data_IF_380377534619
#
_entry.id   IF_380377534619
#
_cell.length_a   1.000
_cell.length_b   1.000
_cell.length_c   1.000
_cell.angle_alpha   90.00
_cell.angle_beta   90.00
_cell.angle_gamma   90.00
#
_symmetry.space_group_name_H-M   'P 1'
#
loop_
_entity.id
_entity.type
_entity.pdbx_description
1 polymer ?
#
# COMPACT_ATOMS: atom_id res chain seq x y z
N UNK A 1 -1.99 -4.27 21.68
CA UNK A 1 -0.59 -4.07 21.02
C UNK A 1 -0.05 -2.95 21.35
N UNK A 2 1.39 -2.55 21.78
CA UNK A 2 1.24 -1.03 21.78
C UNK A 2 1.52 -0.20 20.06
N UNK A 3 1.78 1.21 20.15
CA UNK A 3 1.90 1.52 18.81
C UNK A 3 3.43 1.17 18.67
N UNK A 4 4.53 1.10 19.50
CA UNK A 4 5.31 0.82 19.57
C UNK A 4 5.65 -0.36 18.21
N UNK A 5 4.97 -1.75 18.82
CA UNK A 5 5.09 -3.13 18.64
C UNK A 5 4.75 -3.60 17.32
N UNK A 6 3.95 -2.86 17.21
CA UNK A 6 3.28 -2.29 15.56
C UNK A 6 4.29 -2.10 14.52
N UNK A 7 4.96 -0.80 15.05
CA UNK A 7 5.50 -0.06 14.32
C UNK A 7 6.99 -0.82 13.91
N UNK A 8 7.40 -1.66 15.01
CA UNK A 8 8.48 -2.65 14.67
C UNK A 8 8.34 -4.01 14.15
N UNK A 9 7.17 -4.51 14.05
CA UNK A 9 7.21 -5.60 13.21
C UNK A 9 6.34 -4.85 12.03
N UNK A 10 6.08 -4.14 11.52
CA UNK A 10 6.00 -3.45 10.08
C UNK A 10 7.49 -3.56 9.39
N UNK A 11 8.26 -2.77 10.56
CA UNK A 11 9.70 -2.61 10.19
C UNK A 11 10.10 -3.65 9.63
N UNK A 12 10.28 -4.79 10.66
CA UNK A 12 10.82 -5.90 10.28
C UNK A 12 10.80 -6.69 9.03
N UNK A 13 9.29 -6.39 8.90
CA UNK A 13 8.76 -6.81 7.92
C UNK A 13 9.28 -6.50 6.29
N UNK A 14 9.27 -5.27 6.19
CA UNK A 14 9.29 -4.28 5.55
C UNK A 14 11.26 -4.53 4.81
N UNK A 15 11.35 -4.61 6.06
CA UNK A 15 12.95 -4.89 5.74
C UNK A 15 13.57 -6.32 5.32
N UNK A 16 12.95 -7.47 5.68
CA UNK A 16 12.78 -8.57 5.26
C UNK A 16 12.55 -8.76 3.48
N UNK A 17 11.31 -8.09 3.01
CA UNK A 17 10.98 -8.16 2.27
C UNK A 17 12.14 -7.29 0.64
N UNK A 18 12.97 -6.28 1.51
CA UNK A 18 13.81 -5.36 0.72
C UNK A 18 15.07 -6.38 0.56
N UNK A 19 15.16 -7.14 1.47
CA UNK A 19 16.29 -8.29 1.11
C UNK A 19 16.03 -9.26 0.21
N UNK A 20 14.75 -9.85 0.34
CA UNK A 20 13.97 -10.85 -0.71
C UNK A 20 14.37 -10.54 -1.91
N UNK A 21 13.70 -9.08 -2.14
CA UNK A 21 14.10 -8.37 -3.75
C UNK A 21 15.13 -8.42 -4.18
N UNK A 22 15.99 -7.51 -3.31
CA UNK A 22 17.07 -7.78 -3.78
C UNK A 22 18.08 -8.40 -4.19
N UNK A 23 17.81 -10.11 -3.73
CA UNK A 23 18.25 -11.12 -4.16
C UNK A 23 17.86 -11.82 -5.55
N UNK A 24 16.30 -11.47 -5.47
CA UNK A 24 15.59 -12.02 -7.13
C UNK A 24 15.94 -11.20 -8.42
N UNK A 25 16.52 -10.09 -7.58
CA UNK A 25 17.34 -9.13 -9.09
C UNK A 25 17.99 -9.10 -9.64
N UNK A 26 19.03 -10.07 -8.81
CA UNK A 26 20.56 -10.57 -8.89
C UNK A 26 20.80 -11.75 -10.08
N UNK A 27 18.99 -12.12 -10.17
CA UNK A 27 19.17 -13.55 -10.81
C UNK A 27 18.79 -13.45 -11.90
N UNK A 28 18.45 -12.57 -12.91
CA UNK A 28 17.78 -11.91 -13.79
C UNK A 28 18.23 -12.90 -15.24
N UNK A 29 17.45 -14.30 -14.91
CA UNK A 29 16.68 -14.95 -16.22
C UNK A 29 15.56 -13.96 -16.90
N UNK A 30 15.88 -13.31 -18.25
CA UNK A 30 15.48 -13.12 -19.12
C UNK A 30 13.63 -13.56 -18.40
N UNK A 31 13.04 -13.21 -17.88
CA UNK A 31 11.44 -13.51 -18.05
C UNK A 31 10.54 -12.27 -19.01
N UNK A 32 10.13 -13.07 -19.86
CA UNK A 32 9.21 -12.67 -21.27
C UNK A 32 8.39 -11.50 -20.27
N UNK A 33 8.16 -10.17 -20.79
CA UNK A 33 7.68 -9.34 -20.77
C UNK A 33 5.89 -9.93 -20.54
N UNK A 34 5.40 -10.03 -19.87
CA UNK A 34 3.62 -10.72 -19.95
C UNK A 34 3.21 -10.01 -18.21
N UNK A 35 3.29 -8.75 -18.17
CA UNK A 35 2.29 -7.71 -17.68
C UNK A 35 2.41 -6.68 -17.74
N UNK A 36 1.74 -5.46 -18.12
CA UNK A 36 1.71 -4.18 -18.45
C UNK A 36 2.01 -3.23 -17.34
N UNK A 37 2.30 -3.69 -16.13
CA UNK A 37 1.47 -3.04 -15.18
C UNK A 37 3.37 -2.83 -13.70
N UNK A 38 4.43 -2.30 -14.42
CA UNK A 38 5.61 -1.64 -13.50
C UNK A 38 5.78 -0.63 -13.20
N UNK A 39 5.59 -0.21 -11.74
CA UNK A 39 5.69 0.65 -11.22
C UNK A 39 6.15 1.98 -11.97
N UNK A 40 5.83 3.06 -12.04
CA UNK A 40 6.79 3.90 -12.46
C UNK A 40 6.15 5.24 -11.67
N UNK A 41 7.68 6.36 -11.74
CA UNK A 41 7.82 7.47 -11.24
C UNK A 41 6.74 8.27 -11.57
N UNK A 42 5.72 9.31 -10.94
CA UNK A 42 4.83 9.67 -11.30
C UNK A 42 5.33 11.35 -11.90
N UNK A 43 4.76 11.84 -13.04
CA UNK A 43 5.13 12.88 -13.94
C UNK A 43 5.18 14.43 -12.54
N UNK A 44 5.86 15.23 -13.09
CA UNK A 44 5.78 16.41 -12.30
C UNK A 44 4.34 16.73 -12.94
N UNK A 45 3.62 17.34 -11.54
CA UNK A 45 2.68 17.98 -11.57
C UNK A 45 1.45 17.10 -11.36
N UNK A 46 1.86 15.48 -11.43
CA UNK A 46 0.77 14.57 -11.09
C UNK A 46 0.70 14.16 -9.14
N UNK A 47 -0.47 13.98 -8.76
CA UNK A 47 -0.40 12.96 -7.20
C UNK A 47 -0.34 11.83 -7.51
N UNK A 48 0.62 10.94 -6.81
CA UNK A 48 0.28 9.15 -6.19
C UNK A 48 -0.89 9.91 -4.98
N UNK A 49 -1.83 8.24 -5.41
CA UNK A 49 -3.52 8.13 -4.63
C UNK A 49 -2.76 6.73 -4.07
N UNK A 50 -2.15 6.88 -2.91
CA UNK A 50 -2.50 5.07 -2.08
C UNK A 50 -3.48 5.21 -1.22
N UNK A 51 -4.51 4.37 -2.01
CA UNK A 51 -5.61 3.81 -1.28
C UNK A 51 -5.69 2.54 -0.12
N UNK A 52 -5.72 2.32 1.40
CA UNK A 52 -6.08 1.38 1.89
C UNK A 52 -7.37 1.48 2.72
N UNK A 53 -7.70 -0.44 2.61
CA UNK A 53 -9.05 -0.55 3.80
C UNK A 53 -8.83 -1.59 4.54
N UNK A 54 -9.06 -1.41 5.63
CA UNK A 54 -9.47 -1.71 7.22
C UNK A 54 -10.54 -2.65 7.46
N UNK A 55 -10.65 -3.59 7.61
CA UNK A 55 -11.74 -4.07 8.12
C UNK A 55 -11.80 -4.48 9.38
N UNK A 56 -13.20 -3.93 10.43
CA UNK A 56 -13.06 -4.22 11.87
C UNK A 56 -14.32 -4.78 11.99
N UNK A 57 -14.64 -6.48 11.93
CA UNK A 57 -14.68 -7.14 11.82
C UNK A 57 -15.91 -6.98 13.03
N UNK A 58 -15.60 -7.47 13.97
CA UNK A 58 -15.73 -7.54 15.54
C UNK A 58 -17.15 -6.32 15.60
N UNK A 59 -16.94 -4.75 15.35
CA UNK A 59 -17.74 -3.57 15.28
C UNK A 59 -18.57 -3.52 14.10
N UNK A 60 -18.46 -4.32 12.89
CA UNK A 60 -19.15 -4.63 11.79
C UNK A 60 -18.85 -3.26 10.77
N UNK A 61 -17.67 -2.90 10.73
CA UNK A 61 -17.17 -1.26 10.00
C UNK A 61 -16.24 -1.71 9.49
N UNK A 62 -16.32 -1.05 8.05
CA UNK A 62 -14.71 -0.70 6.98
C UNK A 62 -14.71 0.45 7.24
N UNK A 63 -13.08 0.49 7.30
CA UNK A 63 -12.50 1.99 6.69
C UNK A 63 -11.87 2.06 5.69
N UNK A 64 -11.65 2.66 4.98
CA UNK A 64 -11.22 3.14 3.55
C UNK A 64 -10.50 4.94 3.66
N UNK A 65 -9.05 4.62 3.22
CA UNK A 65 -8.13 5.59 3.69
C UNK A 65 -7.48 5.52 2.82
N UNK A 66 -7.38 7.49 2.45
CA UNK A 66 -6.14 7.25 1.17
C UNK A 66 -5.03 8.63 1.54
N UNK A 67 -4.06 8.41 1.11
CA UNK A 67 -2.77 9.24 1.16
C UNK A 67 -2.23 9.64 -0.11
N UNK A 68 -2.07 11.04 -0.40
CA UNK A 68 -1.97 11.51 -1.72
C UNK A 68 0.07 12.28 -1.50
N UNK A 69 0.20 12.08 -2.73
CA UNK A 69 1.86 12.56 -2.65
C UNK A 69 1.73 13.18 -4.14
N UNK A 70 3.00 14.38 -3.92
CA UNK A 70 3.50 14.70 -5.17
C UNK A 70 4.62 13.87 -5.48
N UNK A 71 4.79 14.30 -7.04
CA UNK A 71 5.77 13.83 -8.26
C UNK A 71 7.12 13.61 -7.26
N UNK A 72 7.47 13.90 -6.35
CA UNK A 72 8.71 13.90 -4.97
C UNK A 72 8.59 13.00 -4.54
N UNK A 73 7.21 12.58 -4.05
CA UNK A 73 7.29 11.62 -3.22
C UNK A 73 6.53 11.93 -1.74
N UNK A 74 6.76 13.68 -1.75
CA UNK A 74 6.19 14.14 -0.36
C UNK A 74 4.48 14.34 -0.03
N UNK A 75 4.22 14.16 1.19
CA UNK A 75 2.60 14.18 1.53
C UNK A 75 2.16 15.05 1.59
N UNK A 76 0.92 15.40 0.80
CA UNK A 76 -0.19 16.65 -0.14
C UNK A 76 -1.16 16.45 1.13
N UNK A 77 -1.43 15.57 0.84
CA UNK A 77 -3.22 15.30 1.90
C UNK A 77 -3.14 13.87 1.97
N UNK A 78 -4.44 13.70 3.35
CA UNK A 78 -5.18 12.21 3.45
C UNK A 78 -6.03 12.40 3.40
N UNK A 79 -7.27 11.43 3.42
CA UNK A 79 -8.07 11.27 4.42
C UNK A 79 -8.68 10.04 4.62
N UNK A 80 -9.50 9.81 5.45
CA UNK A 80 -10.29 8.71 6.22
C UNK A 80 -11.71 8.65 6.46
N UNK A 81 -12.43 7.95 6.06
CA UNK A 81 -13.68 7.58 5.99
C UNK A 81 -14.18 6.21 6.30
N UNK A 82 -15.16 6.13 7.22
CA UNK A 82 -15.62 5.02 7.63
C UNK A 82 -17.23 4.74 7.35
N UNK A 83 -17.92 3.08 7.44
CA UNK A 83 -19.13 2.89 7.04
C UNK A 83 -19.18 1.65 7.77
N UNK A 84 -20.48 1.58 8.39
CA UNK A 84 -21.24 1.09 9.70
C UNK A 84 -21.58 -0.63 8.55
N UNK A 85 -20.90 -1.16 7.58
CA UNK A 85 -20.75 -2.18 7.03
C UNK A 85 -19.60 -2.84 7.24
N UNK A 86 -19.34 -4.19 7.12
CA UNK A 86 -18.02 -5.14 6.94
C UNK A 86 -18.17 -5.40 5.44
N UNK A 87 -17.78 -4.39 4.93
CA UNK A 87 -17.83 -5.01 2.58
C UNK A 87 -16.24 -5.91 2.47
N UNK A 88 -16.90 -6.53 1.11
CA UNK A 88 -15.56 -7.44 0.73
C UNK A 88 -14.41 -6.59 0.63
N UNK A 89 -13.31 -7.72 0.15
CA UNK A 89 -12.23 -6.88 -0.35
C UNK A 89 -12.40 -6.37 -1.80
N UNK A 90 -13.42 -7.14 -2.95
CA UNK A 90 -13.89 -6.38 -3.70
C UNK A 90 -14.24 -5.15 -3.69
N UNK A 91 -15.51 -5.00 -2.81
CA UNK A 91 -16.34 -3.98 -2.78
C UNK A 91 -15.40 -2.54 -2.34
N UNK A 92 -14.90 -3.04 -1.55
CA UNK A 92 -14.28 -2.13 -1.44
C UNK A 92 -13.17 -1.17 -1.64
N UNK A 93 -12.43 -1.93 -2.56
CA UNK A 93 -11.44 -1.47 -3.82
C UNK A 93 -11.91 -1.17 -5.10
N UNK A 94 -13.47 -1.62 -4.90
CA UNK A 94 -14.31 -1.30 -6.58
C UNK A 94 -14.45 0.51 -6.71
#
# INVERSE_FOLDING_TARGET
RTPSQVGRAAFDHWSEWIVVHKMRSTDDHYVPLLSTARWEKPRIDWLTCNVDVAFFVDSGRTTTSACFRNSSGEFTAGFTQWQQMVLSTDESEA
#
